data_IF_449621722739
#
_entry.id   IF_449621722739
#
_cell.length_a   1.000
_cell.length_b   1.000
_cell.length_c   1.000
_cell.angle_alpha   90.00
_cell.angle_beta   90.00
_cell.angle_gamma   90.00
#
_symmetry.space_group_name_H-M   'P 1'
#
loop_
_entity.id
_entity.type
_entity.pdbx_description
1 polymer ?
#
# COMPACT_ATOMS: atom_id res chain seq x y z
N UNK A 1 -27.83 -16.39 38.50
CA UNK A 1 -27.16 -15.26 38.51
C UNK A 1 -25.74 -15.38 38.35
N UNK A 2 -24.87 -14.85 37.48
CA UNK A 2 -23.21 -14.97 37.91
C UNK A 2 -22.54 -14.03 37.41
N UNK A 3 -22.07 -12.86 38.36
CA UNK A 3 -21.44 -11.67 38.03
C UNK A 3 -20.22 -11.99 37.10
N UNK A 4 -19.88 -11.15 35.63
CA UNK A 4 -19.06 -11.33 35.34
C UNK A 4 -18.33 -10.07 35.40
N UNK A 5 -16.71 -10.14 35.94
CA UNK A 5 -16.46 -9.48 36.73
C UNK A 5 -15.68 -8.97 35.19
N UNK A 6 -15.81 -7.21 35.23
CA UNK A 6 -15.30 -6.56 34.31
C UNK A 6 -13.79 -6.09 34.54
N UNK A 7 -12.74 -6.67 34.39
CA UNK A 7 -11.44 -6.02 34.77
C UNK A 7 -11.22 -4.96 33.80
N UNK A 8 -11.50 -3.68 33.58
CA UNK A 8 -10.90 -2.79 33.27
C UNK A 8 -10.38 -1.87 33.94
N UNK A 9 -9.06 -1.53 34.47
CA UNK A 9 -8.25 -0.91 34.97
C UNK A 9 -8.14 0.31 34.21
N UNK A 10 -9.10 1.41 34.53
CA UNK A 10 -8.30 2.60 33.65
C UNK A 10 -7.40 3.52 34.35
N UNK A 11 -6.04 3.39 33.85
CA UNK A 11 -4.95 4.27 34.02
C UNK A 11 -4.65 5.08 32.52
N UNK A 12 -4.76 6.64 32.68
CA UNK A 12 -4.13 7.10 31.81
C UNK A 12 -3.20 7.81 31.60
N UNK A 13 -2.14 7.33 32.08
CA UNK A 13 -0.73 7.95 31.98
C UNK A 13 0.21 6.87 31.84
N UNK A 14 0.35 7.36 30.37
CA UNK A 14 1.63 6.54 29.66
C UNK A 14 1.93 7.15 28.19
N UNK A 15 1.49 8.10 28.55
CA UNK A 15 1.86 8.68 27.05
C UNK A 15 3.26 9.37 27.12
N UNK A 16 3.85 8.76 27.09
CA UNK A 16 5.62 8.51 26.85
C UNK A 16 6.11 9.12 25.27
N UNK A 17 6.06 10.55 25.57
CA UNK A 17 6.58 11.24 24.64
C UNK A 17 7.94 10.91 23.89
N UNK A 18 8.21 10.20 23.21
CA UNK A 18 8.85 9.80 22.26
C UNK A 18 9.51 10.92 21.01
N UNK A 19 9.52 11.99 21.96
CA UNK A 19 10.84 13.01 20.85
C UNK A 19 11.95 12.62 21.24
N UNK A 20 12.47 11.75 20.45
CA UNK A 20 13.99 11.94 20.32
C UNK A 20 14.63 13.23 19.42
N UNK A 21 14.72 14.23 19.81
CA UNK A 21 14.78 15.37 19.14
C UNK A 21 16.66 15.35 18.96
N UNK A 22 17.27 15.48 18.16
CA UNK A 22 18.77 15.33 17.76
C UNK A 22 19.29 14.13 17.82
N UNK A 23 19.00 13.30 16.50
CA UNK A 23 20.24 12.19 16.07
C UNK A 23 20.52 13.00 14.32
N UNK A 24 21.55 13.35 13.73
CA UNK A 24 21.99 13.69 12.76
C UNK A 24 21.21 13.37 12.15
N UNK A 25 20.48 13.88 10.54
CA UNK A 25 19.89 13.04 9.45
C UNK A 25 20.81 12.06 9.18
N UNK A 26 20.81 11.03 8.59
CA UNK A 26 21.53 9.97 7.70
C UNK A 26 21.71 10.42 6.25
N UNK A 27 21.44 11.79 5.95
CA UNK A 27 22.18 12.23 4.69
C UNK A 27 23.30 12.96 4.32
N UNK A 28 24.00 12.91 5.14
CA UNK A 28 25.54 13.94 4.81
C UNK A 28 26.70 12.71 5.13
N UNK A 29 26.50 11.51 4.80
CA UNK A 29 28.19 10.65 4.43
C UNK A 29 28.26 10.33 3.31
N UNK A 30 27.93 10.97 2.28
CA UNK A 30 28.24 10.18 0.64
C UNK A 30 28.65 11.69 -0.29
N UNK A 31 29.46 12.48 0.59
CA UNK A 31 30.22 13.92 -0.26
C UNK A 31 31.86 13.75 -0.64
N UNK A 32 32.88 12.65 0.27
CA UNK A 32 34.01 12.58 0.53
C UNK A 32 34.24 11.57 -0.38
N UNK A 33 34.15 10.82 -1.12
CA UNK A 33 35.04 9.59 -1.88
C UNK A 33 34.96 9.91 -3.35
N UNK A 34 34.38 10.96 -4.03
CA UNK A 34 34.51 11.24 -5.32
C UNK A 34 35.68 12.31 -5.59
N UNK A 35 36.67 12.58 -4.65
CA UNK A 35 37.64 13.18 -5.72
C UNK A 35 39.21 12.41 -5.90
N UNK A 36 39.06 11.36 -4.92
CA UNK A 36 40.69 10.47 -4.93
C UNK A 36 41.07 9.85 -6.44
N UNK A 37 40.46 9.38 -6.80
CA UNK A 37 40.02 8.24 -8.10
C UNK A 37 40.02 8.97 -9.58
N UNK A 38 39.74 10.73 -9.69
CA UNK A 38 40.45 11.28 -11.26
C UNK A 38 41.62 11.17 -11.03
N UNK A 39 42.46 11.55 -9.85
CA UNK A 39 43.89 11.41 -10.51
C UNK A 39 44.94 10.55 -9.97
N UNK A 40 44.23 9.04 -10.31
CA UNK A 40 45.55 7.69 -10.09
C UNK A 40 45.51 7.38 -12.31
N UNK A 41 44.72 8.51 -13.05
CA UNK A 41 44.81 7.97 -14.33
C UNK A 41 45.62 8.73 -15.22
N UNK A 42 46.49 9.50 -14.53
CA UNK A 42 47.52 9.89 -15.42
C UNK A 42 48.77 9.96 -15.28
N UNK A 43 49.37 8.62 -15.48
CA UNK A 43 50.29 8.25 -15.36
C UNK A 43 50.87 6.97 -16.25
N UNK A 44 50.89 7.46 -17.38
CA UNK A 44 51.08 5.96 -18.46
C UNK A 44 52.76 5.90 -18.40
N UNK A 45 52.89 4.50 -17.81
CA UNK A 45 54.88 4.60 -18.49
C UNK A 45 54.53 3.00 -19.52
N UNK A 46 54.99 2.97 -20.88
CA UNK A 46 55.56 1.96 -21.74
C UNK A 46 55.99 1.32 -21.42
N UNK A 47 56.25 -0.32 -21.15
CA UNK A 47 57.19 -0.92 -21.85
C UNK A 47 56.47 -2.29 -21.42
N UNK A 48 57.40 -2.80 -23.03
CA UNK A 48 57.55 -4.12 -24.02
C UNK A 48 57.27 -5.09 -23.06
N UNK A 49 57.29 -6.10 -24.18
CA UNK A 49 57.81 -7.66 -24.41
C UNK A 49 56.74 -8.63 -24.07
N UNK A 50 56.20 -9.04 -25.25
CA UNK A 50 56.31 -10.77 -25.31
C UNK A 50 54.69 -11.30 -25.50
N UNK A 51 54.17 -11.17 -27.09
CA UNK A 51 52.81 -12.00 -27.55
C UNK A 51 53.88 -13.36 -28.14
N UNK A 52 54.06 -14.20 -27.50
CA UNK A 52 53.90 -15.41 -27.43
C UNK A 52 52.63 -15.94 -27.94
N UNK A 53 52.22 -16.40 -29.03
CA UNK A 53 50.42 -17.29 -29.23
C UNK A 53 51.20 -18.29 -28.58
N UNK A 54 50.22 -18.98 -27.52
CA UNK A 54 50.03 -20.44 -27.66
C UNK A 54 48.71 -20.59 -26.94
N UNK A 55 47.63 -21.57 -26.89
CA UNK A 55 46.76 -22.04 -26.57
C UNK A 55 45.36 -20.71 -27.17
N UNK A 56 45.09 -20.86 -28.17
CA UNK A 56 43.25 -20.23 -28.48
C UNK A 56 42.27 -21.02 -28.19
N UNK A 57 42.65 -22.26 -27.62
CA UNK A 57 41.88 -23.55 -27.85
C UNK A 57 41.28 -24.01 -26.63
N UNK A 58 41.20 -22.63 -25.58
CA UNK A 58 40.75 -22.58 -24.20
C UNK A 58 39.62 -21.45 -24.03
N UNK A 59 39.22 -20.90 -25.32
CA UNK A 59 38.65 -19.93 -25.65
C UNK A 59 36.65 -19.79 -25.08
N UNK A 60 36.44 -21.24 -25.36
CA UNK A 60 35.14 -21.54 -25.57
C UNK A 60 34.59 -22.50 -23.75
N UNK A 61 35.09 -21.93 -23.00
CA UNK A 61 34.38 -22.21 -21.51
C UNK A 61 34.21 -21.01 -20.71
N UNK A 62 33.08 -20.78 -21.14
CA UNK A 62 32.80 -19.30 -19.90
C UNK A 62 33.66 -19.65 -18.78
N UNK A 63 34.31 -18.13 -18.63
CA UNK A 63 35.17 -17.84 -17.52
C UNK A 63 34.14 -18.11 -16.07
N UNK A 64 34.37 -18.59 -15.00
CA UNK A 64 33.67 -18.99 -13.87
C UNK A 64 33.25 -17.66 -13.62
N UNK A 65 33.63 -16.79 -13.75
CA UNK A 65 33.29 -15.30 -13.03
C UNK A 65 32.14 -15.11 -14.38
N UNK A 66 32.07 -15.44 -15.34
CA UNK A 66 30.82 -15.11 -16.21
C UNK A 66 29.92 -15.22 -16.21
N UNK A 67 30.03 -17.07 -15.59
CA UNK A 67 28.48 -17.87 -15.01
C UNK A 67 28.03 -17.20 -13.77
N UNK A 68 28.99 -16.49 -12.90
CA UNK A 68 28.56 -16.07 -11.56
C UNK A 68 27.51 -14.61 -11.79
N UNK A 69 28.26 -14.02 -13.13
CA UNK A 69 27.73 -12.99 -12.94
C UNK A 69 25.99 -13.11 -13.85
N UNK A 70 26.45 -14.04 -14.83
CA UNK A 70 25.12 -14.16 -15.31
C UNK A 70 23.82 -14.80 -14.37
N UNK A 71 24.13 -15.63 -13.29
CA UNK A 71 23.35 -16.06 -12.55
C UNK A 71 22.85 -14.90 -11.28
N UNK A 72 23.95 -13.98 -10.99
CA UNK A 72 23.36 -12.90 -10.19
C UNK A 72 22.77 -11.85 -10.74
N UNK A 73 22.84 -12.21 -11.98
CA UNK A 73 21.89 -10.73 -13.01
C UNK A 73 20.01 -11.92 -13.16
N UNK A 74 20.18 -13.36 -13.33
CA UNK A 74 19.21 -13.55 -13.23
C UNK A 74 18.47 -13.49 -11.86
N UNK A 75 19.08 -13.90 -10.49
CA UNK A 75 18.55 -13.82 -9.40
C UNK A 75 17.94 -12.31 -9.69
N UNK A 76 18.72 -11.51 -10.11
CA UNK A 76 18.13 -10.24 -9.25
C UNK A 76 16.97 -10.13 -10.18
N UNK A 77 16.77 -10.29 -11.31
CA UNK A 77 15.44 -10.39 -12.23
C UNK A 77 14.51 -11.19 -11.68
N UNK A 78 14.74 -12.31 -11.33
CA UNK A 78 13.73 -13.36 -10.56
C UNK A 78 13.25 -12.42 -8.91
N UNK A 79 14.26 -11.72 -8.39
CA UNK A 79 13.69 -10.96 -7.05
C UNK A 79 12.83 -9.72 -7.45
N UNK A 80 13.19 -9.11 -9.05
CA UNK A 80 12.37 -7.92 -9.04
C UNK A 80 11.26 -8.47 -9.32
N UNK A 81 10.73 -9.27 -10.46
CA UNK A 81 9.83 -9.95 -10.94
C UNK A 81 8.44 -10.47 -9.45
N UNK A 82 9.38 -10.84 -8.60
CA UNK A 82 8.30 -11.15 -7.10
C UNK A 82 8.56 -10.17 -6.61
N UNK A 83 9.00 -8.93 -6.62
CA UNK A 83 8.46 -7.83 -5.58
C UNK A 83 7.33 -7.26 -6.57
N UNK A 84 7.24 -7.48 -7.71
CA UNK A 84 6.66 -6.35 -8.90
C UNK A 84 5.34 -7.77 -8.32
N UNK A 85 5.10 -8.57 -8.62
CA UNK A 85 4.08 -9.64 -7.90
C UNK A 85 3.33 -9.25 -6.66
N UNK A 86 4.39 -9.00 -5.58
CA UNK A 86 3.79 -8.88 -4.16
C UNK A 86 2.89 -7.48 -4.41
N UNK A 87 3.86 -6.53 -4.75
CA UNK A 87 2.73 -5.01 -4.90
C UNK A 87 1.79 -5.27 -5.80
N UNK A 88 2.03 -6.19 -6.71
CA UNK A 88 0.24 -6.13 -7.77
C UNK A 88 -0.67 -6.99 -6.72
N UNK A 89 -0.26 -7.67 -6.32
CA UNK A 89 -0.94 -8.57 -5.57
C UNK A 89 -1.78 -8.01 -4.06
N UNK A 90 -0.94 -7.01 -3.54
CA UNK A 90 -1.33 -5.90 -2.26
C UNK A 90 -1.94 -4.74 -2.89
N UNK A 91 -2.33 -4.11 -4.37
CA UNK A 91 -2.77 -3.71 -5.09
C UNK A 91 -4.06 -3.62 -5.35
N UNK A 92 -4.65 -4.98 -5.79
CA UNK A 92 -5.31 -5.75 -6.36
C UNK A 92 -6.27 -5.98 -5.58
N UNK A 93 -5.69 -6.78 -4.13
CA UNK A 93 -6.50 -6.84 -2.89
C UNK A 93 -7.11 -5.39 -1.89
N UNK A 94 -5.85 -4.62 -1.72
CA UNK A 94 -6.59 -2.82 -1.95
C UNK A 94 -7.63 -2.79 -2.50
N UNK A 95 -8.03 -2.60 -4.07
CA UNK A 95 -8.68 -2.27 -4.78
C UNK A 95 -9.99 -3.12 -4.42
N UNK A 96 -9.77 -4.47 -4.32
CA UNK A 96 -11.22 -5.21 -3.94
C UNK A 96 -11.74 -4.94 -3.06
N UNK A 97 -10.78 -4.61 -1.71
CA UNK A 97 -11.92 -4.15 -0.40
C UNK A 97 -12.21 -2.53 -0.60
N UNK A 98 -11.79 -1.87 -1.26
CA UNK A 98 -12.35 -0.41 -1.60
C UNK A 98 -14.26 -0.78 -2.16
N UNK A 99 -13.77 -1.76 -3.60
CA UNK A 99 -15.13 -1.51 -4.09
C UNK A 99 -16.08 -2.71 -3.07
N UNK A 100 -15.49 -3.19 -2.32
CA UNK A 100 -16.75 -4.29 -1.19
C UNK A 100 -17.05 -2.99 -0.26
N UNK A 101 -16.47 -2.42 -0.09
CA UNK A 101 -16.65 -0.99 1.25
C UNK A 101 -17.59 -0.15 0.37
N UNK A 102 -17.43 0.03 -0.69
CA UNK A 102 -18.13 1.05 -2.05
C UNK A 102 -19.57 0.44 -1.83
N UNK A 103 -19.57 -0.91 -2.38
CA UNK A 103 -20.86 -1.57 -2.15
C UNK A 103 -21.74 -1.72 -1.28
N UNK A 104 -20.84 -1.81 0.19
CA UNK A 104 -21.74 -1.70 1.11
C UNK A 104 -22.49 -0.84 1.10
N UNK A 105 -21.59 0.77 1.14
CA UNK A 105 -21.89 2.19 1.19
C UNK A 105 -23.42 1.95 1.08
N UNK A 106 -23.28 1.51 -0.78
CA UNK A 106 -24.69 2.14 -1.54
C UNK A 106 -25.66 1.05 -0.79
N UNK A 107 -25.52 -0.21 -0.57
CA UNK A 107 -26.65 -1.20 0.15
C UNK A 107 -27.32 -0.10 1.26
N UNK A 108 -26.39 0.62 1.94
CA UNK A 108 -26.77 1.03 3.65
C UNK A 108 -27.95 2.40 3.03
N UNK A 109 -27.18 3.18 1.62
CA UNK A 109 -27.84 4.39 1.53
C UNK A 109 -29.19 3.69 0.77
N UNK A 110 -29.90 2.76 0.18
CA UNK A 110 -30.86 1.81 -0.21
C UNK A 110 -32.06 1.47 1.30
N UNK A 111 -30.56 0.96 1.87
CA UNK A 111 -31.71 0.23 3.01
C UNK A 111 -32.12 1.38 3.69
N UNK A 112 -31.45 2.42 3.96
CA UNK A 112 -31.55 3.92 4.56
C UNK A 112 -33.03 4.35 3.79
N UNK A 113 -33.09 4.56 2.55
CA UNK A 113 -34.19 4.87 1.47
C UNK A 113 -35.20 4.11 2.17
N UNK A 114 -35.21 2.56 1.94
CA UNK A 114 -36.55 2.18 1.82
C UNK A 114 -36.46 1.92 3.70
N UNK A 115 -36.70 2.39 4.27
CA UNK A 115 -37.02 2.59 5.97
C UNK A 115 -37.57 3.71 5.71
N UNK A 116 -36.74 4.70 5.63
CA UNK A 116 -38.02 6.12 5.26
C UNK A 116 -39.31 5.96 4.47
N UNK A 117 -39.09 5.47 3.30
CA UNK A 117 -40.48 5.03 2.72
C UNK A 117 -41.51 4.42 3.68
N UNK A 118 -41.06 3.24 4.27
CA UNK A 118 -41.88 2.35 5.34
C UNK A 118 -42.30 3.03 6.36
N UNK A 119 -41.57 4.23 6.81
CA UNK A 119 -41.63 5.15 7.87
C UNK A 119 -42.51 6.31 7.41
N UNK A 120 -42.55 6.57 6.21
CA UNK A 120 -43.86 7.45 5.61
C UNK A 120 -44.91 7.18 5.40
N UNK A 121 -44.96 5.93 4.75
CA UNK A 121 -46.35 5.19 4.42
C UNK A 121 -47.26 5.24 5.47
N UNK A 122 -47.34 4.79 6.82
CA UNK A 122 -48.31 4.91 8.11
C UNK A 122 -48.67 5.97 7.86
N UNK A 123 -47.27 7.34 7.90
CA UNK A 123 -47.90 8.61 8.17
C UNK A 123 -48.85 8.74 6.96
N UNK A 124 -48.57 8.66 5.97
CA UNK A 124 -49.36 9.33 4.43
C UNK A 124 -50.46 8.53 4.80
N UNK A 125 -50.55 7.70 5.04
CA UNK A 125 -51.82 6.57 5.12
C UNK A 125 -52.96 7.38 6.11
N UNK A 126 -52.50 7.54 7.75
CA UNK A 126 -52.96 8.16 8.93
C UNK A 126 -53.29 9.89 7.90
N UNK A 127 -52.51 10.59 7.57
CA UNK A 127 -52.84 11.88 7.04
C UNK A 127 -53.69 11.90 5.86
N UNK A 128 -54.19 10.92 5.28
CA UNK A 128 -54.94 10.61 4.13
C UNK A 128 -56.68 10.21 4.60
N UNK A 129 -56.29 9.01 5.75
CA UNK A 129 -57.78 9.00 6.18
C UNK A 129 -58.11 9.91 7.02
N UNK A 130 -57.61 11.12 7.94
CA UNK A 130 -57.77 11.91 8.44
C UNK A 130 -58.15 13.23 7.88
N UNK A 131 -58.18 13.61 6.35
CA UNK A 131 -58.28 14.19 6.10
C UNK A 131 -59.95 13.49 4.88
N UNK A 132 -59.68 12.33 4.46
CA UNK A 132 -60.94 11.53 3.90
C UNK A 132 -61.95 11.47 5.09
N UNK A 133 -61.75 11.13 6.58
CA UNK A 133 -63.02 11.69 7.50
C UNK A 133 -63.64 13.28 7.75
N UNK A 134 -62.41 14.29 7.36
CA UNK A 134 -62.84 15.14 7.57
C UNK A 134 -63.45 16.05 6.96
N UNK A 135 -63.37 15.16 5.27
CA UNK A 135 -64.30 16.05 3.96
C UNK A 135 -65.70 15.14 4.29
N UNK A 136 -65.57 13.87 4.89
CA UNK A 136 -66.84 13.15 4.91
C UNK A 136 -68.21 14.09 5.84
N UNK A 137 -67.10 14.34 7.20
CA UNK A 137 -67.72 15.62 8.12
C UNK A 137 -68.36 16.59 7.89
N UNK A 138 -67.54 17.15 6.96
CA UNK A 138 -67.59 18.90 6.86
C UNK A 138 -68.11 19.03 5.06
N UNK A 139 -68.10 18.37 4.23
CA UNK A 139 -67.78 18.14 3.00
C UNK A 139 -66.43 18.85 2.17
N UNK A 140 -66.34 18.84 0.88
CA UNK A 140 -65.35 19.42 0.51
C UNK A 140 -64.86 20.47 0.66
N UNK A 141 -63.94 21.13 1.21
CA UNK A 141 -63.48 22.17 1.60
C UNK A 141 -63.29 23.09 -0.25
N UNK A 142 -63.88 24.34 -0.01
CA UNK A 142 -63.62 25.29 -1.14
C UNK A 142 -63.02 26.40 -1.36
#
# INVERSE_FOLDING_TARGET
>A
MRLIQHKNHSRPEELIAMHPDRAPSRRACLGALSLTMLLAGIAGCASSRGTSNDDASVANRPRRDEWNEREEREKWQEEKRRDDEYKSRRESSQREKEQQMQAFKEQMKKDAKEQRRIEADPRERAARDLKNEFQRKYGPLR
#
